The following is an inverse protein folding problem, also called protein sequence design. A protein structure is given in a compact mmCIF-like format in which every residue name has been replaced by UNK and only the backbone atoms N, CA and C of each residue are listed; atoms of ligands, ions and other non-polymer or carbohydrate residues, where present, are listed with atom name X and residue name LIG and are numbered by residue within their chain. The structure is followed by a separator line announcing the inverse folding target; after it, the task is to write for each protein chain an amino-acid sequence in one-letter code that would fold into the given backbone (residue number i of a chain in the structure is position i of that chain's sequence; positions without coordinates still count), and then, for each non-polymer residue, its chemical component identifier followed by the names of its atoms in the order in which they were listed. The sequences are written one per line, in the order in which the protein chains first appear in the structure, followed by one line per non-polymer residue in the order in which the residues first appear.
data_IF_635782088340
#
_entry.id   IF_635782088340
#
_cell.length_a   1.000
_cell.length_b   1.000
_cell.length_c   1.000
_cell.angle_alpha   90.00
_cell.angle_beta   90.00
_cell.angle_gamma   90.00
#
_symmetry.space_group_name_H-M   'P 1'
#
loop_
_entity.id
_entity.type
_entity.pdbx_description
1 polymer ?
#
# COMPACT_ATOMS: atom_id res chain seq x y z
N UNK A 1 -3.57 0.83 -5.80
CA UNK A 1 -2.75 -0.14 -4.18
C UNK A 1 -2.10 1.30 -3.42
N UNK A 2 -1.70 1.04 -2.24
CA UNK A 2 -0.99 2.44 -1.68
C UNK A 2 0.09 1.71 -0.49
N UNK A 3 1.16 2.17 -0.55
CA UNK A 3 2.17 1.87 0.52
C UNK A 3 2.78 2.45 1.20
N UNK A 4 3.15 2.44 2.58
CA UNK A 4 3.44 3.59 3.85
C UNK A 4 4.37 2.66 4.42
N UNK A 5 5.58 3.48 4.83
CA UNK A 5 6.16 2.83 5.49
C UNK A 5 6.46 3.33 7.11
N UNK A 6 4.94 3.84 7.65
CA UNK A 6 4.80 4.57 8.51
C UNK A 6 3.70 4.00 9.21
N UNK A 7 3.21 3.76 10.76
CA UNK A 7 2.19 3.43 11.61
C UNK A 7 0.50 3.98 10.44
N UNK A 8 -0.56 3.36 10.14
CA UNK A 8 -1.71 3.67 9.29
C UNK A 8 -1.96 5.06 10.32
N UNK A 9 -2.52 5.78 9.32
CA UNK A 9 -3.01 7.73 10.11
C UNK A 9 -4.69 7.58 9.62
N UNK A 10 -5.62 8.15 9.87
CA UNK A 10 -7.13 8.19 9.24
C UNK A 10 -6.72 8.72 7.66
N UNK A 11 -6.16 9.71 7.64
CA UNK A 11 -5.48 10.09 6.58
C UNK A 11 -5.22 9.77 5.06
N UNK A 12 -4.58 8.61 5.80
CA UNK A 12 -4.23 7.90 4.26
C UNK A 12 -5.88 7.39 4.19
N UNK A 13 -6.33 6.27 4.31
CA UNK A 13 -8.24 6.28 4.40
C UNK A 13 -8.66 6.89 3.53
N UNK A 14 -8.66 8.26 3.54
CA UNK A 14 -9.28 9.57 2.80
C UNK A 14 -8.27 9.84 1.32
N UNK A 15 -7.10 9.73 1.62
CA UNK A 15 -5.93 9.59 0.23
C UNK A 15 -6.39 8.84 -0.42
N UNK A 16 -6.69 7.60 -0.13
CA UNK A 16 -6.89 6.52 -1.11
C UNK A 16 -8.48 6.11 -1.60
N UNK A 17 -9.43 6.63 -0.45
CA UNK A 17 -10.45 6.78 -0.94
C UNK A 17 -11.13 7.88 -2.26
N UNK A 18 -10.26 9.09 -2.40
CA UNK A 18 -10.70 9.86 -3.24
C UNK A 18 -9.55 9.34 -4.60
N UNK A 19 -8.51 8.41 -4.73
CA UNK A 19 -8.07 7.29 -6.03
C UNK A 19 -9.20 6.49 -6.09
N UNK A 20 -9.29 6.01 -5.06
CA UNK A 20 -10.49 5.07 -5.72
C UNK A 20 -11.82 5.26 -6.42
N UNK A 21 -12.35 6.24 -5.66
CA UNK A 21 -13.50 7.69 -6.89
C UNK A 21 -12.97 7.81 -7.81
N UNK A 22 -11.61 8.55 -8.36
CA UNK A 22 -11.32 9.19 -9.55
C UNK A 22 -11.19 8.13 -10.20
N UNK A 23 -10.71 7.00 -10.25
CA UNK A 23 -10.79 5.52 -10.79
C UNK A 23 -12.10 5.46 -11.43
N UNK A 24 -13.14 4.96 -10.75
CA UNK A 24 -14.34 5.01 -10.71
C UNK A 24 -15.07 5.80 -11.52
N UNK A 25 -15.00 6.58 -11.41
CA UNK A 25 -15.24 8.13 -12.12
C UNK A 25 -15.19 7.93 -13.89
N UNK A 26 -13.68 8.00 -13.83
CA UNK A 26 -12.68 8.37 -15.00
C UNK A 26 -12.12 7.50 -15.58
N UNK A 27 -11.89 6.27 -15.55
CA UNK A 27 -11.45 5.07 -16.17
C UNK A 27 -12.36 3.85 -16.09
N UNK A 28 -12.97 3.60 -15.05
CA UNK A 28 -14.41 2.25 -14.82
C UNK A 28 -15.05 2.37 -15.58
N UNK A 29 -15.45 1.17 -16.93
CA UNK A 29 -16.55 1.17 -17.21
C UNK A 29 -17.71 0.28 -16.98
N UNK A 30 -18.90 -0.01 -17.63
CA UNK A 30 -20.25 -0.87 -17.47
C UNK A 30 -19.84 -2.36 -16.86
N UNK A 31 -19.09 -2.59 -17.52
CA UNK A 31 -18.72 -4.09 -17.36
C UNK A 31 -17.71 -4.43 -16.20
N UNK A 32 -16.66 -3.16 -16.02
CA UNK A 32 -16.21 -3.49 -14.64
C UNK A 32 -16.57 -3.58 -13.16
N UNK A 33 -16.57 -3.95 -12.62
CA UNK A 33 -16.77 -3.90 -10.59
C UNK A 33 -16.28 -2.90 -10.20
N UNK A 34 -16.34 -2.21 -8.91
CA UNK A 34 -15.90 -1.19 -7.84
C UNK A 34 -14.38 -1.68 -7.74
N UNK A 35 -13.72 0.00 -8.30
CA UNK A 35 -12.29 -0.57 -7.93
C UNK A 35 -12.30 -0.97 -6.41
N UNK A 36 -11.48 -1.61 -5.96
CA UNK A 36 -10.96 -1.77 -4.76
C UNK A 36 -9.42 -1.10 -4.39
N UNK A 37 -9.71 -0.46 -3.36
CA UNK A 37 -8.64 0.29 -2.51
C UNK A 37 -7.68 -0.55 -1.89
N UNK A 38 -6.54 -1.09 -1.92
CA UNK A 38 -4.97 -1.38 -1.01
C UNK A 38 -4.31 -0.57 -0.38
N UNK A 39 -4.47 -0.39 1.21
CA UNK A 39 -3.42 0.33 1.41
C UNK A 39 -2.88 -0.51 2.92
N UNK A 40 -0.89 -0.71 2.28
CA UNK A 40 -0.05 -1.48 3.44
C UNK A 40 0.20 -0.69 3.98
N UNK A 41 0.36 -0.97 5.18
CA UNK A 41 1.24 0.30 6.09
C UNK A 41 2.03 -0.71 7.25
N UNK A 42 3.15 -0.02 7.12
CA UNK A 42 3.97 -1.03 8.73
C UNK A 42 3.40 -1.30 9.57
N UNK A 43 2.31 -0.74 10.57
CA UNK A 43 1.90 -1.31 11.63
C UNK A 43 0.22 -0.35 11.73
N UNK A 44 -0.93 -1.09 12.37
CA UNK A 44 -2.06 -0.09 12.56
C UNK A 44 -2.74 -0.89 13.53
N UNK A 45 -3.55 0.17 14.36
CA UNK A 45 -4.16 -0.13 15.32
C UNK A 45 -5.90 -0.12 14.43
N UNK A 46 -6.21 -1.69 14.87
CA UNK A 46 -7.46 -2.17 14.30
C UNK A 46 -8.67 -1.46 14.90
N UNK A 47 -8.76 -0.57 15.87
CA UNK A 47 -10.07 0.03 16.54
C UNK A 47 -9.83 1.57 15.77
N UNK A 48 -8.61 1.95 15.51
CA UNK A 48 -8.38 3.34 14.69
C UNK A 48 -8.86 2.74 13.29
N UNK A 49 -8.22 1.43 12.34
CA UNK A 49 -8.59 0.98 11.07
C UNK A 49 -9.87 1.27 10.62
N UNK A 50 -10.76 0.51 11.78
CA UNK A 50 -12.38 0.25 11.98
C UNK A 50 -12.98 1.85 11.54
N UNK A 51 -12.69 2.31 12.58
CA UNK A 51 -13.55 3.79 12.70
C UNK A 51 -13.23 4.89 11.56
N UNK A 52 -11.34 4.43 10.74
CA UNK A 52 -11.48 5.44 9.67
C UNK A 52 -12.22 4.66 8.73
N UNK A 53 -12.63 3.50 8.24
CA UNK A 53 -13.67 3.26 7.35
C UNK A 53 -14.43 3.19 7.63
N UNK A 54 -15.41 3.12 8.84
CA UNK A 54 -16.69 2.94 8.57
C UNK A 54 -17.66 3.98 7.98
N UNK A 55 -17.36 5.23 7.43
CA UNK A 55 -18.08 5.82 7.07
C UNK A 55 -17.76 6.42 5.58
N UNK A 56 -16.57 5.44 5.11
CA UNK A 56 -16.80 5.12 3.56
C UNK A 56 -16.65 4.10 2.97
N UNK A 57 -17.61 4.55 1.70
CA UNK A 57 -18.48 3.77 0.74
C UNK A 57 -17.59 2.53 -0.13
N UNK A 58 -16.55 3.12 -0.44
CA UNK A 58 -15.86 3.05 -1.75
C UNK A 58 -15.26 1.10 -0.69
N UNK A 59 -15.22 0.49 -1.49
CA UNK A 59 -14.13 -1.06 -1.01
C UNK A 59 -13.10 -0.68 -0.99
N UNK A 60 -12.36 -0.25 0.36
CA UNK A 60 -10.69 -0.71 0.83
C UNK A 60 -10.59 -1.48 2.45
N UNK A 61 -9.36 -1.81 1.51
CA UNK A 61 -8.57 -2.40 3.02
C UNK A 61 -7.43 -1.90 3.22
N UNK A 62 -7.44 -2.11 4.67
CA UNK A 62 -5.87 -1.73 5.59
C UNK A 62 -4.91 -3.21 5.65
N UNK A 63 -4.18 -2.94 5.50
CA UNK A 63 -3.53 -4.12 5.74
C UNK A 63 -2.14 -3.82 6.09
N UNK A 64 -1.28 -4.73 7.58
CA UNK A 64 -0.03 -4.36 7.58
C UNK A 64 1.00 -5.64 7.37
N UNK A 65 2.16 -5.12 6.78
CA UNK A 65 2.97 -5.64 5.80
C UNK A 65 4.41 -6.10 7.30
N UNK A 66 4.51 -7.37 7.38
CA UNK A 66 5.91 -7.74 8.08
C UNK A 66 7.16 -7.95 7.42
N UNK A 67 8.19 -6.90 8.04
CA UNK A 67 9.34 -6.92 7.71
C UNK A 67 9.86 -8.11 8.45
N UNK A 68 10.19 -9.24 7.39
CA UNK A 68 11.22 -10.38 7.78
C UNK A 68 12.76 -10.04 7.24
N UNK A 69 13.51 -9.83 8.91
CA UNK A 69 15.05 -9.73 9.01
C UNK A 69 15.92 -10.42 8.08
N UNK A 70 14.91 -11.60 8.16
CA UNK A 70 15.50 -13.43 7.15
C UNK A 70 15.31 -13.07 5.80
N UNK A 71 16.42 -12.39 5.18
CA UNK A 71 16.43 -12.57 3.54
C UNK A 71 16.97 -14.06 3.22
N UNK A 72 15.96 -14.67 3.06
CA UNK A 72 16.22 -16.03 2.58
C UNK A 72 17.24 -16.38 1.68
N UNK A 73 18.34 -17.32 2.36
CA UNK A 73 19.53 -17.68 1.67
C UNK A 73 19.09 -17.58 0.14
N UNK A 74 18.65 -18.28 -0.60
CA UNK A 74 17.66 -18.30 -1.87
C UNK A 74 18.02 -16.90 -3.07
N UNK A 75 17.79 -15.66 -2.10
CA UNK A 75 17.55 -14.58 -2.64
C UNK A 75 18.74 -13.85 -2.23
N UNK A 76 19.53 -13.68 -1.65
CA UNK A 76 20.99 -13.33 -1.43
C UNK A 76 21.77 -13.65 -2.05
N UNK A 77 22.17 -14.06 -3.29
CA UNK A 77 22.51 -14.42 -4.54
C UNK A 77 22.57 -13.65 -5.55
N UNK A 78 20.70 -13.61 -5.62
CA UNK A 78 20.59 -12.13 -6.78
C UNK A 78 20.19 -10.77 -6.06
N UNK A 79 20.64 -10.35 -5.14
CA UNK A 79 20.91 -9.19 -4.81
C UNK A 79 21.81 -8.79 -5.01
N UNK A 80 22.34 -6.99 -5.82
CA UNK A 80 23.41 -6.34 -6.05
C UNK A 80 23.80 -6.07 -4.78
N UNK A 81 25.25 -5.87 -4.92
CA UNK A 81 26.25 -5.28 -4.04
C UNK A 81 25.86 -4.14 -3.35
N UNK A 82 26.90 -3.19 -2.36
CA UNK A 82 26.29 -1.84 -2.07
C UNK A 82 26.99 -1.32 -3.30
N UNK A 83 28.28 -1.73 -3.29
CA UNK A 83 28.85 -1.15 -4.29
C UNK A 83 28.17 -1.05 -5.96
N UNK A 84 27.06 -2.04 -6.03
CA UNK A 84 26.94 -1.99 -7.33
C UNK A 84 25.62 -0.50 -7.24
N UNK A 85 24.77 -0.98 -6.33
CA UNK A 85 23.99 -0.06 -5.95
C UNK A 85 24.51 1.60 -6.32
N UNK A 86 25.51 1.72 -5.44
CA UNK A 86 25.73 3.06 -5.39
C UNK A 86 26.11 3.85 -6.67
N UNK A 87 26.83 2.74 -7.14
CA UNK A 87 27.19 3.18 -9.20
C UNK A 87 26.53 3.68 -9.43
N UNK A 88 24.97 2.61 -9.63
CA UNK A 88 24.17 3.23 -10.70
C UNK A 88 23.15 4.32 -9.71
N UNK A 89 23.32 4.94 -8.76
CA UNK A 89 22.56 6.11 -7.91
C UNK A 89 23.07 7.21 -8.57
N UNK A 90 24.68 6.90 -8.85
CA UNK A 90 25.61 8.18 -9.19
C UNK A 90 25.95 7.88 -10.76
N UNK A 91 25.18 7.91 -11.54
CA UNK A 91 24.66 8.44 -12.95
C UNK A 91 23.47 9.06 -13.04
#
# INVERSE_FOLDING_TARGET
MELKTEKFKPEFAGKLNFYVTAVNKQMKTEQDNPTIGILICKDKDDVVAEYALDDISQPIGIAEYELTKVLREEFKSSLPTVEEIESELSE
#
